data_IF_706202474669
#
_entry.id   IF_706202474669
#
_cell.length_a   1.000
_cell.length_b   1.000
_cell.length_c   1.000
_cell.angle_alpha   90.00
_cell.angle_beta   90.00
_cell.angle_gamma   90.00
#
_symmetry.space_group_name_H-M   'P 1'
#
loop_
_entity.id
_entity.type
_entity.pdbx_description
1 polymer ?
#
# COMPACT_ATOMS: atom_id res chain seq x y z
N UNK A 1 18.59 -7.32 -14.75
CA UNK A 1 17.82 -6.46 -14.05
C UNK A 1 17.09 -6.57 -12.63
N UNK A 2 17.87 -6.47 -11.32
CA UNK A 2 17.06 -6.75 -10.14
C UNK A 2 16.09 -6.37 -9.76
N UNK A 3 14.81 -6.82 -9.65
CA UNK A 3 13.46 -6.21 -9.51
C UNK A 3 13.08 -6.52 -7.95
N UNK A 4 13.24 -5.21 -7.73
CA UNK A 4 12.58 -5.20 -6.04
C UNK A 4 11.46 -5.46 -5.93
N UNK A 5 11.33 -6.07 -5.24
CA UNK A 5 9.67 -6.06 -4.68
C UNK A 5 9.22 -5.95 -3.20
N UNK A 6 8.87 -4.41 -2.73
CA UNK A 6 8.05 -4.05 -1.46
C UNK A 6 7.27 -4.44 -1.20
N UNK A 7 6.83 -5.06 -0.02
CA UNK A 7 5.34 -4.95 0.25
C UNK A 7 4.47 -4.49 1.34
N UNK A 8 3.92 -3.84 1.92
CA UNK A 8 3.25 -3.44 2.96
C UNK A 8 1.66 -4.12 3.38
N UNK A 9 1.74 -5.08 4.46
CA UNK A 9 0.79 -5.42 4.78
C UNK A 9 0.41 -5.07 6.34
N UNK A 10 -0.51 -5.88 6.77
CA UNK A 10 -1.24 -5.43 7.87
C UNK A 10 -1.75 -3.97 8.86
N UNK A 11 -1.42 -3.09 7.64
CA UNK A 11 -1.59 -1.62 8.34
C UNK A 11 -3.32 -1.83 9.44
N UNK A 12 -2.66 -1.93 10.38
CA UNK A 12 -4.12 -1.61 11.94
C UNK A 12 -4.09 -0.60 12.55
N UNK A 13 -4.49 0.21 12.46
CA UNK A 13 -5.67 1.28 13.60
C UNK A 13 -6.86 0.41 14.46
N UNK A 14 -6.54 0.30 15.84
CA UNK A 14 -7.57 -0.02 16.66
C UNK A 14 -8.58 1.10 16.52
N UNK A 15 -9.97 0.12 16.56
CA UNK A 15 -11.21 1.32 16.23
C UNK A 15 -10.94 2.55 16.50
N UNK A 16 -11.13 2.74 18.24
CA UNK A 16 -10.95 3.78 19.17
C UNK A 16 -10.14 4.63 18.68
N UNK A 17 -9.26 4.55 18.28
CA UNK A 17 -8.10 5.70 17.39
C UNK A 17 -8.26 5.77 16.11
N UNK A 18 -9.64 5.43 15.37
CA UNK A 18 -9.14 5.56 14.06
C UNK A 18 -9.99 6.70 13.64
N UNK A 19 -9.80 7.51 12.02
CA UNK A 19 -9.95 8.90 12.28
C UNK A 19 -9.45 9.95 13.30
N UNK A 20 -8.36 9.57 13.56
CA UNK A 20 -7.05 10.42 14.18
C UNK A 20 -6.28 11.02 13.49
N UNK A 21 -5.83 10.53 12.04
CA UNK A 21 -5.39 10.61 11.21
C UNK A 21 -4.32 9.74 11.38
N UNK A 22 -3.68 8.69 12.73
CA UNK A 22 -2.28 7.60 12.83
C UNK A 22 -2.80 7.06 11.84
N UNK A 23 -3.35 5.93 10.47
CA UNK A 23 -2.92 5.26 9.43
C UNK A 23 -2.06 6.15 8.62
N UNK A 24 -2.77 7.66 8.37
CA UNK A 24 -1.82 8.76 7.60
C UNK A 24 -1.12 8.87 7.96
N UNK A 25 -0.16 8.73 9.06
CA UNK A 25 0.66 8.75 9.96
C UNK A 25 1.86 7.98 9.87
N UNK A 26 1.31 6.37 10.02
CA UNK A 26 1.93 5.23 9.79
C UNK A 26 2.45 4.99 8.77
N UNK A 27 1.61 5.19 7.45
CA UNK A 27 1.93 5.67 6.04
C UNK A 27 3.08 6.48 5.54
N UNK A 28 2.76 7.59 6.45
CA UNK A 28 4.12 8.81 6.24
C UNK A 28 5.21 8.10 6.56
N UNK A 29 5.61 7.29 7.46
CA UNK A 29 6.94 6.87 7.82
C UNK A 29 7.25 5.69 6.93
N UNK A 30 6.40 4.79 6.67
CA UNK A 30 6.38 3.72 5.39
C UNK A 30 6.94 4.17 4.15
N UNK A 31 6.29 5.42 3.61
CA UNK A 31 6.40 6.18 2.65
C UNK A 31 7.73 6.96 2.62
N UNK A 32 7.87 7.81 3.44
CA UNK A 32 9.42 8.13 3.66
C UNK A 32 10.58 6.92 4.20
N UNK A 33 10.49 6.24 4.26
CA UNK A 33 11.31 4.44 4.16
C UNK A 33 11.44 4.44 2.75
N UNK A 34 11.02 4.40 2.22
CA UNK A 34 10.30 3.47 1.02
C UNK A 34 11.07 4.43 -0.17
N UNK A 35 10.98 5.80 0.33
CA UNK A 35 11.94 6.89 -0.80
C UNK A 35 13.50 6.84 -0.68
N UNK A 36 13.49 6.19 0.12
CA UNK A 36 15.21 6.16 0.83
C UNK A 36 15.73 4.76 0.01
N UNK A 37 15.32 3.80 0.11
CA UNK A 37 15.46 2.52 -0.48
C UNK A 37 14.98 1.81 -1.66
N UNK A 38 13.98 2.21 -2.13
CA UNK A 38 13.35 1.87 -3.39
C UNK A 38 13.81 2.81 -4.71
N UNK A 39 14.46 1.86 -5.39
CA UNK A 39 15.29 2.56 -6.61
C UNK A 39 14.16 2.32 -7.65
N UNK A 40 14.58 2.86 -8.57
CA UNK A 40 14.18 2.83 -9.71
C UNK A 40 13.54 1.15 -10.26
N UNK A 41 12.23 1.11 -10.84
CA UNK A 41 12.30 -0.50 -11.15
C UNK A 41 11.94 -1.38 -10.44
N UNK A 42 12.26 -0.95 -8.71
CA UNK A 42 11.12 -1.57 -7.56
C UNK A 42 9.57 -1.61 -8.01
N UNK A 43 8.83 -2.57 -7.29
CA UNK A 43 7.45 -2.37 -7.08
C UNK A 43 6.86 -2.52 -5.75
N UNK A 44 6.51 -1.60 -5.86
CA UNK A 44 5.61 -1.46 -4.01
C UNK A 44 4.13 -2.17 -4.23
N UNK A 45 3.73 -3.40 -3.54
CA UNK A 45 2.51 -3.82 -3.51
C UNK A 45 1.97 -3.47 -2.39
N UNK A 46 1.06 -3.92 -2.19
CA UNK A 46 -0.56 -4.07 -1.23
C UNK A 46 -1.50 -4.53 -1.49
N UNK A 47 -2.77 -5.72 -0.31
CA UNK A 47 -3.77 -5.78 -0.97
C UNK A 47 -4.51 -4.82 0.09
N UNK A 48 -5.11 -3.73 -1.19
CA UNK A 48 -6.26 -2.79 0.07
C UNK A 48 -7.45 -3.70 0.53
N UNK A 49 -7.89 -3.58 1.92
CA UNK A 49 -9.36 -4.16 2.18
C UNK A 49 -10.41 -3.22 1.53
N UNK A 50 -11.23 -4.27 1.40
CA UNK A 50 -12.49 -3.99 0.32
C UNK A 50 -13.14 -2.35 1.02
N UNK A 51 -12.84 -1.05 0.23
CA UNK A 51 -13.48 0.11 0.25
C UNK A 51 -12.59 0.87 0.92
N UNK A 52 -11.18 0.65 1.33
CA UNK A 52 -10.30 1.81 1.71
C UNK A 52 -9.22 1.88 0.81
N UNK A 53 -9.43 1.35 -0.83
CA UNK A 53 -8.53 1.47 -1.62
C UNK A 53 -8.25 3.20 -2.02
N UNK A 54 -9.17 4.09 -2.02
CA UNK A 54 -9.25 5.45 -1.47
C UNK A 54 -8.52 6.18 -0.41
N UNK A 55 -7.91 5.52 0.82
CA UNK A 55 -6.82 6.00 1.51
C UNK A 55 -5.70 5.73 1.10
N UNK A 56 -5.39 4.79 0.47
CA UNK A 56 -3.86 4.48 -0.30
C UNK A 56 -3.60 4.91 -1.68
N UNK A 57 -5.02 5.32 -2.38
CA UNK A 57 -4.35 6.08 -3.60
C UNK A 57 -4.04 7.83 -3.13
N UNK A 58 -3.91 7.97 -2.07
CA UNK A 58 -3.35 9.64 -1.78
C UNK A 58 -1.82 9.15 -1.47
N UNK A 59 -1.11 8.36 -1.42
CA UNK A 59 0.16 7.98 -1.68
C UNK A 59 0.88 7.12 -2.81
N UNK A 60 0.07 7.64 -4.13
CA UNK A 60 0.45 7.39 -5.36
C UNK A 60 -0.09 5.87 -5.21
N UNK A 61 -0.59 4.81 -4.77
CA UNK A 61 -1.24 3.57 -5.40
C UNK A 61 -2.23 3.52 -6.59
N UNK A 62 -2.49 2.49 -7.15
CA UNK A 62 -3.03 2.23 -7.84
C UNK A 62 -3.90 1.40 -7.86
N UNK A 63 -5.40 1.43 -8.17
CA UNK A 63 -6.29 0.30 -7.94
C UNK A 63 -5.88 -0.25 -9.06
N UNK A 64 -6.43 -2.00 -8.93
CA UNK A 64 -5.92 -2.84 -9.73
C UNK A 64 -7.95 -3.46 -9.79
N UNK A 65 -8.71 -3.69 -10.93
CA UNK A 65 -7.95 -3.39 -12.38
C UNK A 65 -8.24 -2.45 -12.75
N UNK A 66 -7.22 -2.04 -13.81
CA UNK A 66 -7.70 -0.73 -14.23
C UNK A 66 -7.16 -1.00 -16.25
N UNK A 67 -6.80 -0.17 -16.70
CA UNK A 67 -6.59 -0.42 -18.22
C UNK A 67 -5.44 -1.09 -18.68
N UNK A 68 -4.21 -0.80 -17.65
CA UNK A 68 -3.57 -1.47 -17.74
C UNK A 68 -3.05 -2.54 -16.88
N UNK A 69 -3.82 -3.08 -16.17
CA UNK A 69 -2.90 -4.01 -14.81
C UNK A 69 -4.40 -4.89 -14.83
N UNK A 70 -4.54 -6.28 -14.42
CA UNK A 70 -4.86 -7.50 -14.08
C UNK A 70 -5.57 -7.15 -12.88
N UNK A 71 -6.78 -8.07 -11.81
CA UNK A 71 -7.01 -7.78 -10.81
C UNK A 71 -5.86 -8.23 -9.65
N UNK A 72 -5.75 -7.43 -8.58
CA UNK A 72 -5.23 -7.93 -7.36
C UNK A 72 -5.43 -9.77 -7.21
N UNK A 73 -4.72 -10.39 -6.73
CA UNK A 73 -5.06 -11.63 -6.08
C UNK A 73 -4.74 -11.89 -5.28
N UNK A 74 -5.30 -13.34 -3.91
CA UNK A 74 -5.16 -13.77 -2.84
C UNK A 74 -5.39 -15.07 -3.32
N UNK A 75 -4.85 -16.22 -2.14
CA UNK A 75 -5.61 -17.18 -1.94
C UNK A 75 -5.35 -18.04 -0.38
N UNK A 76 -6.49 -17.68 0.19
CA UNK A 76 -6.60 -18.29 1.72
C UNK A 76 -6.48 -19.62 1.55
N UNK A 77 -5.65 -20.32 2.81
CA UNK A 77 -5.23 -21.68 2.91
C UNK A 77 -6.06 -21.91 4.61
#
# INVERSE_FOLDING_TARGET
MRSYYFYVQDIVVHPVYQQLGLGHKIMQYIESYLSGVAKKGATVGLLSAKGKEGFYERFGYIKRPNDILGHGMCKFI
#
